data_IF_309668561110
#
_entry.id   IF_309668561110
#
_cell.length_a   1.000
_cell.length_b   1.000
_cell.length_c   1.000
_cell.angle_alpha   90.00
_cell.angle_beta   90.00
_cell.angle_gamma   90.00
#
_symmetry.space_group_name_H-M   'P 1'
#
loop_
_entity.id
_entity.type
_entity.pdbx_description
1 polymer ?
#
# COMPACT_ATOMS: atom_id res chain seq x y z
N UNK A 1 -4.23 -23.12 16.23
CA UNK A 1 -5.13 -21.87 15.90
C UNK A 1 -5.98 -21.12 17.32
N UNK A 2 -4.84 -21.10 18.35
CA UNK A 2 -5.71 -20.54 19.31
C UNK A 2 -5.19 -19.04 20.26
N UNK A 3 -4.28 -18.78 19.79
CA UNK A 3 -3.58 -17.73 19.80
C UNK A 3 -3.81 -16.37 19.79
N UNK A 4 -4.69 -16.20 18.71
CA UNK A 4 -4.68 -14.63 18.52
C UNK A 4 -6.12 -13.89 19.20
N UNK A 5 -7.23 -14.76 19.62
CA UNK A 5 -8.02 -14.25 20.49
C UNK A 5 -7.86 -13.56 21.80
N UNK A 6 -6.66 -13.79 22.40
CA UNK A 6 -6.29 -13.25 23.80
C UNK A 6 -5.97 -11.79 23.41
N UNK A 7 -5.18 -10.97 22.36
CA UNK A 7 -5.06 -9.45 22.13
C UNK A 7 -5.99 -8.85 21.65
N UNK A 8 -6.44 -9.61 20.66
CA UNK A 8 -7.94 -8.94 20.07
C UNK A 8 -9.17 -8.60 20.98
N UNK A 9 -9.29 -9.79 22.32
CA UNK A 9 -10.04 -9.42 23.38
C UNK A 9 -10.01 -7.94 24.36
N UNK A 10 -8.55 -8.26 24.51
CA UNK A 10 -7.73 -7.40 25.91
C UNK A 10 -8.28 -5.45 25.23
N UNK A 11 -8.33 -5.32 24.15
CA UNK A 11 -9.09 -3.93 23.32
C UNK A 11 -9.91 -3.60 23.26
N UNK A 12 -11.04 -4.56 22.90
CA UNK A 12 -12.21 -4.25 22.73
C UNK A 12 -13.29 -3.48 22.83
N UNK A 13 -13.17 -3.24 24.13
CA UNK A 13 -13.69 -1.62 24.86
C UNK A 13 -13.71 -0.54 24.31
N UNK A 14 -12.50 -0.19 23.63
CA UNK A 14 -12.49 1.20 23.07
C UNK A 14 -12.45 1.67 21.95
N UNK A 15 -13.15 0.60 21.34
CA UNK A 15 -13.80 0.02 19.87
C UNK A 15 -14.84 0.83 19.20
N UNK A 16 -14.10 2.32 19.37
CA UNK A 16 -14.59 3.18 17.97
C UNK A 16 -13.89 2.98 17.20
N UNK A 17 -14.28 2.45 16.05
CA UNK A 17 -13.37 2.85 14.80
C UNK A 17 -12.52 1.69 13.58
N UNK A 18 -13.41 0.76 12.56
CA UNK A 18 -12.68 0.72 11.56
C UNK A 18 -11.56 0.05 10.44
N UNK A 19 -11.34 -0.64 9.40
CA UNK A 19 -10.25 -1.39 9.15
C UNK A 19 -9.03 -0.98 8.90
N UNK A 20 -9.10 0.19 9.34
CA UNK A 20 -7.43 1.07 9.62
C UNK A 20 -6.92 0.28 10.29
N UNK A 21 -7.47 -0.06 11.93
CA UNK A 21 -6.93 -0.69 12.82
C UNK A 21 -6.62 -2.01 12.74
N UNK A 22 -7.23 -3.01 11.48
CA UNK A 22 -6.85 -4.26 11.02
C UNK A 22 -5.29 -4.29 10.49
N UNK A 23 -5.42 -3.31 9.76
CA UNK A 23 -3.91 -2.61 8.72
C UNK A 23 -2.86 -2.33 9.84
N UNK A 24 -3.18 -1.73 10.73
CA UNK A 24 -1.94 -1.49 11.78
C UNK A 24 -1.66 -2.51 12.62
N UNK A 25 -2.35 -3.38 13.01
CA UNK A 25 -2.22 -4.35 13.90
C UNK A 25 -1.28 -6.00 13.12
N UNK A 26 -1.95 -5.86 12.06
CA UNK A 26 -1.06 -6.52 10.89
C UNK A 26 0.35 -5.93 10.54
N UNK A 27 0.36 -4.93 10.19
CA UNK A 27 1.84 -3.75 10.10
C UNK A 27 2.32 -4.56 11.43
N UNK A 28 2.32 -4.41 12.47
CA UNK A 28 2.77 -4.03 14.02
C UNK A 28 4.05 -5.70 14.19
N UNK A 29 2.45 -6.71 13.51
CA UNK A 29 2.90 -8.00 13.55
C UNK A 29 3.45 -8.63 12.68
N UNK A 30 4.04 -8.07 11.68
CA UNK A 30 5.09 -8.60 10.50
C UNK A 30 6.56 -7.68 10.69
N UNK A 31 6.43 -6.20 10.93
CA UNK A 31 7.49 -5.20 11.59
C UNK A 31 8.44 -5.92 12.67
N UNK A 32 7.35 -6.47 13.31
CA UNK A 32 8.48 -7.12 15.30
C UNK A 32 8.03 -8.78 14.84
N UNK A 33 8.52 -8.68 13.56
CA UNK A 33 8.93 -10.52 13.19
C UNK A 33 8.34 -11.46 13.90
N UNK A 34 6.94 -11.38 14.01
CA UNK A 34 5.87 -12.35 14.89
C UNK A 34 4.94 -13.02 13.52
N UNK A 35 5.10 -12.34 12.47
CA UNK A 35 4.55 -13.23 11.20
C UNK A 35 5.32 -13.23 9.96
N UNK A 36 5.00 -14.21 9.38
CA UNK A 36 6.05 -14.22 8.32
C UNK A 36 5.63 -13.27 6.98
N UNK A 37 6.32 -12.52 5.72
CA UNK A 37 5.79 -11.87 4.91
C UNK A 37 4.99 -12.24 4.48
N UNK A 38 4.87 -13.82 4.25
CA UNK A 38 3.58 -14.48 2.71
C UNK A 38 2.26 -14.37 4.36
N UNK A 39 2.39 -14.18 4.82
CA UNK A 39 1.04 -14.89 6.76
C UNK A 39 0.35 -13.08 6.29
N UNK A 40 1.74 -11.83 6.34
CA UNK A 40 1.27 -10.36 6.50
C UNK A 40 0.57 -10.11 5.14
N UNK A 41 1.19 -10.43 3.72
CA UNK A 41 0.60 -10.56 3.04
C UNK A 41 -0.89 -10.78 2.25
N UNK A 42 -1.37 -11.98 2.80
CA UNK A 42 -2.37 -12.50 2.31
C UNK A 42 -3.59 -12.08 4.12
N UNK A 43 -2.80 -11.76 4.35
CA UNK A 43 -4.49 -10.99 5.77
C UNK A 43 -4.27 -9.62 5.40
N UNK A 44 -3.25 -8.57 4.74
CA UNK A 44 -3.36 -7.58 4.60
C UNK A 44 -4.24 -7.28 3.19
N UNK A 45 -3.97 -8.50 2.34
CA UNK A 45 -5.09 -8.22 1.09
C UNK A 45 -6.55 -8.40 1.65
N UNK A 46 -6.69 -9.49 2.22
CA UNK A 46 -7.66 -9.57 2.34
C UNK A 46 -8.73 -8.37 3.47
N UNK A 47 -8.36 -7.63 4.06
CA UNK A 47 -8.88 -6.27 4.60
C UNK A 47 -8.94 -5.88 3.37
N UNK A 48 -7.76 -5.26 2.35
CA UNK A 48 -7.79 -4.43 1.32
C UNK A 48 -9.47 -4.79 0.58
N UNK A 49 -9.60 -6.41 0.13
CA UNK A 49 -10.28 -6.95 -0.55
C UNK A 49 -11.69 -6.46 0.14
N UNK A 50 -12.44 -6.55 0.98
CA UNK A 50 -13.12 -5.83 2.19
C UNK A 50 -13.22 -4.66 1.95
N UNK A 51 -12.58 -3.90 2.30
CA UNK A 51 -12.31 -2.06 2.26
C UNK A 51 -12.96 -1.89 0.90
N UNK A 52 -12.12 -2.18 -0.21
CA UNK A 52 -12.59 -1.81 -2.01
C UNK A 52 -13.83 -2.79 -2.31
N UNK A 53 -14.44 -3.35 -1.64
CA UNK A 53 -15.85 -3.53 -1.75
C UNK A 53 -16.97 -2.66 -1.57
N UNK A 54 -16.17 -2.06 -0.17
CA UNK A 54 -17.36 -1.09 0.53
C UNK A 54 -17.10 0.35 0.37
N UNK A 55 -16.10 0.61 -0.29
CA UNK A 55 -15.73 2.22 -0.58
C UNK A 55 -14.82 2.18 -2.22
N UNK A 56 -15.76 1.74 -3.34
CA UNK A 56 -15.18 1.45 -4.27
C UNK A 56 -14.74 2.69 -4.97
N UNK A 57 -15.35 3.81 -4.63
CA UNK A 57 -14.91 5.54 -5.04
C UNK A 57 -13.59 5.76 -4.73
N UNK A 58 -13.24 5.68 -2.96
CA UNK A 58 -12.06 6.26 -2.63
C UNK A 58 -10.90 5.30 -2.49
N UNK A 59 -9.98 6.17 -2.80
CA UNK A 59 -8.36 6.26 -3.65
C UNK A 59 -7.55 6.15 -2.58
N UNK A 60 -7.48 6.56 -1.30
CA UNK A 60 -6.83 6.25 0.31
C UNK A 60 -6.04 5.01 0.29
N UNK A 61 -6.69 3.90 -0.26
CA UNK A 61 -6.00 2.69 0.32
C UNK A 61 -5.50 2.00 -1.32
N UNK A 62 -5.95 2.79 -2.43
CA UNK A 62 -5.25 1.76 -3.36
C UNK A 62 -3.97 1.20 -3.76
N UNK A 63 -2.91 2.43 -3.29
CA UNK A 63 -1.20 2.12 -3.32
C UNK A 63 -1.17 0.95 -2.85
N UNK A 64 -1.67 1.10 -1.30
CA UNK A 64 -0.86 -0.15 -0.63
C UNK A 64 -1.62 -1.21 -0.69
N UNK A 65 -3.13 -1.27 -1.41
CA UNK A 65 -3.54 -2.63 -1.86
C UNK A 65 -2.98 -3.22 -3.32
N UNK A 66 -2.81 -2.30 -3.98
CA UNK A 66 -2.09 -2.70 -5.32
C UNK A 66 -0.68 -3.28 -5.25
N UNK A 67 -0.06 -2.32 -4.22
CA UNK A 67 1.09 -3.61 -4.32
C UNK A 67 1.18 -4.57 -3.68
N UNK A 68 0.43 -4.56 -2.24
CA UNK A 68 0.42 -5.96 -1.58
C UNK A 68 -0.43 -6.60 -2.32
N UNK A 69 -0.88 -6.51 -3.63
CA UNK A 69 -1.47 -7.36 -4.89
C UNK A 69 -0.08 -8.27 -5.73
N UNK A 70 0.42 -7.09 -6.09
CA UNK A 70 1.72 -7.23 -7.13
C UNK A 70 2.49 -8.32 -6.34
N UNK A 71 3.38 -8.11 -5.06
CA UNK A 71 3.74 -9.27 -4.19
C UNK A 71 3.22 -10.03 -3.85
N UNK A 72 1.96 -10.81 -4.30
CA UNK A 72 1.21 -11.82 -4.06
C UNK A 72 1.29 -12.57 -5.50
N UNK A 73 1.86 -11.58 -6.53
CA UNK A 73 1.89 -12.34 -7.78
C UNK A 73 1.40 -11.90 -9.08
N UNK A 74 0.09 -11.32 -8.77
CA UNK A 74 -1.58 -10.68 -9.70
C UNK A 74 -0.77 -9.45 -10.31
N UNK A 75 0.30 -9.24 -10.78
CA UNK A 75 0.80 -8.17 -11.48
C UNK A 75 -0.95 -7.38 -12.10
N UNK A 76 -1.54 -8.36 -12.83
CA UNK A 76 -2.52 -7.75 -13.95
C UNK A 76 -3.58 -6.71 -12.77
N UNK A 77 -4.10 -7.38 -11.78
CA UNK A 77 -4.90 -6.57 -10.80
C UNK A 77 -4.24 -5.49 -10.33
N UNK A 78 -2.75 -6.10 -9.97
CA UNK A 78 -2.44 -4.73 -9.04
C UNK A 78 -2.19 -3.49 -9.97
N UNK A 79 -2.25 -3.13 -11.46
CA UNK A 79 -2.01 -2.20 -12.43
C UNK A 79 -3.63 -1.72 -12.42
N UNK A 80 -4.89 -2.36 -12.63
CA UNK A 80 -5.88 -2.23 -13.00
C UNK A 80 -6.24 -1.64 -11.58
N UNK A 81 -5.89 -1.40 -9.97
CA UNK A 81 -5.58 -1.35 -8.92
C UNK A 81 -5.13 0.84 -8.52
N UNK A 82 -3.90 0.53 -9.44
CA UNK A 82 -2.83 1.73 -9.07
C UNK A 82 -3.60 2.27 -9.68
N UNK A 83 -4.10 1.88 -10.75
CA UNK A 83 -4.04 3.12 -12.34
C UNK A 83 -5.27 4.04 -11.97
N UNK A 84 -6.35 3.52 -10.97
CA UNK A 84 -7.36 4.53 -10.61
C UNK A 84 -6.25 5.71 -9.35
N UNK A 85 -5.76 5.46 -9.17
CA UNK A 85 -4.82 6.43 -8.25
C UNK A 85 -4.65 7.91 -9.02
N UNK A 86 -3.82 7.76 -10.49
CA UNK A 86 -3.27 8.42 -11.38
C UNK A 86 -4.21 9.64 -11.89
N UNK A 87 -3.54 10.34 -11.87
CA UNK A 87 -3.82 11.35 -12.71
C UNK A 87 -2.52 12.20 -12.78
N UNK A 88 -3.09 12.24 -14.09
CA UNK A 88 -1.76 12.78 -15.41
C UNK A 88 -1.88 14.76 -15.36
N UNK A 89 -3.17 15.40 -14.73
CA UNK A 89 -3.21 16.79 -14.48
C UNK A 89 -2.19 17.21 -12.92
N UNK A 90 -1.36 16.06 -12.77
CA UNK A 90 -0.95 16.33 -10.76
C UNK A 90 0.09 17.66 -11.19
N UNK A 91 0.44 18.05 -10.38
CA UNK A 91 2.01 19.06 -10.13
C UNK A 91 2.65 18.56 -8.79
N UNK A 92 3.52 17.95 -9.62
CA UNK A 92 5.09 17.52 -8.65
C UNK A 92 5.35 18.74 -7.93
N UNK A 93 5.66 18.25 -6.60
CA UNK A 93 6.63 19.25 -5.65
C UNK A 93 8.15 17.98 -5.90
N UNK A 94 8.96 19.11 -6.32
CA UNK A 94 10.15 18.95 -6.56
C UNK A 94 11.15 18.62 -5.25
N UNK A 95 10.96 20.23 -4.20
CA UNK A 95 11.61 20.23 -3.36
C UNK A 95 10.93 19.22 -1.94
N UNK A 96 10.36 19.41 -2.06
CA UNK A 96 9.52 18.68 -0.70
C UNK A 96 8.02 18.13 -1.17
N UNK A 97 8.12 16.69 -1.38
CA UNK A 97 7.41 15.65 -1.95
C UNK A 97 6.27 15.06 -0.63
N UNK A 98 4.71 15.31 -1.12
CA UNK A 98 4.22 14.81 -0.33
C UNK A 98 3.67 13.28 -0.61
N UNK A 99 3.27 12.30 0.46
CA UNK A 99 2.63 11.31 0.38
C UNK A 99 1.97 11.02 -0.99
N UNK A 100 1.05 12.24 -1.29
CA UNK A 100 0.41 11.94 -2.77
C UNK A 100 0.95 11.98 -3.76
N UNK A 101 2.12 12.74 -3.71
CA UNK A 101 3.02 13.08 -5.02
C UNK A 101 3.62 12.14 -5.53
N UNK A 102 3.86 10.99 -4.11
CA UNK A 102 4.94 9.96 -3.98
C UNK A 102 3.73 8.82 -4.67
N UNK A 103 2.58 9.08 -4.37
CA UNK A 103 1.60 8.04 -4.70
C UNK A 103 1.13 8.23 -6.65
N UNK A 104 0.90 9.42 -6.70
CA UNK A 104 0.48 9.76 -8.05
C UNK A 104 2.31 9.10 -9.04
N UNK A 105 3.15 9.75 -8.35
CA UNK A 105 4.38 9.19 -8.90
C UNK A 105 4.44 7.74 -9.14
N UNK A 106 4.63 7.01 -8.28
CA UNK A 106 4.10 5.93 -8.40
C UNK A 106 2.94 4.88 -9.36
N UNK A 107 2.15 5.66 -8.87
CA UNK A 107 0.83 5.12 -9.79
C UNK A 107 1.36 5.16 -11.47
N UNK A 108 2.04 7.01 -11.83
CA UNK A 108 2.52 6.86 -13.31
C UNK A 108 3.56 6.01 -13.86
N UNK A 109 4.40 5.45 -12.87
CA UNK A 109 5.16 4.34 -13.06
C UNK A 109 4.75 3.24 -13.59
N UNK A 110 3.65 2.43 -13.08
CA UNK A 110 3.77 1.50 -12.69
C UNK A 110 2.48 0.92 -14.17
N UNK A 111 1.64 2.35 -14.46
CA UNK A 111 1.05 2.35 -15.68
C UNK A 111 2.06 3.13 -17.16
N UNK A 112 2.87 3.30 -17.23
CA UNK A 112 3.97 3.65 -17.91
C UNK A 112 3.52 4.87 -18.07
N UNK A 113 3.16 5.37 -17.70
CA UNK A 113 2.58 7.00 -17.96
C UNK A 113 3.62 7.79 -18.03
N UNK A 114 4.89 7.54 -17.14
CA UNK A 114 5.82 8.30 -16.69
C UNK A 114 6.69 7.83 -17.10
N UNK A 115 7.72 8.78 -18.41
CA UNK A 115 8.92 8.43 -18.48
C UNK A 115 10.37 8.61 -17.92
N UNK A 116 10.80 7.43 -17.71
CA UNK A 116 12.15 7.72 -16.37
C UNK A 116 13.16 8.67 -16.78
N UNK A 117 13.11 8.74 -18.17
CA UNK A 117 14.24 9.76 -18.42
C UNK A 117 13.89 11.11 -18.10
N UNK A 118 12.46 11.56 -18.13
CA UNK A 118 12.77 12.75 -17.93
C UNK A 118 12.58 13.07 -16.13
N UNK A 119 12.84 12.53 -15.58
CA UNK A 119 12.93 12.69 -13.83
C UNK A 119 14.05 11.74 -13.71
N UNK A 120 15.24 11.47 -14.46
CA UNK A 120 16.72 11.46 -13.97
C UNK A 120 17.36 13.08 -13.01
N UNK A 121 18.00 11.94 -11.75
CA UNK A 121 18.57 13.16 -10.84
C UNK A 121 17.73 14.17 -10.13
N UNK A 122 15.75 13.52 -10.02
CA UNK A 122 15.24 14.38 -9.34
C UNK A 122 15.02 13.16 -8.00
N UNK A 123 14.13 14.04 -7.15
CA UNK A 123 13.79 13.53 -5.63
C UNK A 123 12.93 12.27 -6.00
N UNK A 124 12.27 11.59 -7.31
CA UNK A 124 10.94 10.63 -7.33
C UNK A 124 12.09 9.68 -8.09
N UNK A 125 13.15 9.77 -8.55
CA UNK A 125 14.30 8.96 -9.06
C UNK A 125 14.22 7.62 -8.56
N UNK A 126 14.75 7.38 -7.19
CA UNK A 126 13.98 6.58 -6.00
C UNK A 126 13.25 5.26 -6.62
N UNK A 127 12.20 5.77 -7.00
CA UNK A 127 10.89 4.95 -7.47
C UNK A 127 10.94 4.06 -8.51
N UNK A 128 12.13 4.34 -9.68
CA UNK A 128 12.53 3.75 -10.56
C UNK A 128 12.43 2.06 -10.27
N UNK A 129 13.36 1.61 -9.49
CA UNK A 129 13.78 0.43 -9.13
C UNK A 129 13.88 -0.21 -7.70
N UNK A 130 12.60 0.16 -7.10
CA UNK A 130 12.33 -0.72 -5.55
C UNK A 130 12.16 -1.82 -5.88
N UNK A 131 12.99 -2.14 -4.99
CA UNK A 131 13.14 -3.79 -4.38
C UNK A 131 11.51 -4.41 -3.64
N UNK A 132 10.80 -5.85 -3.79
CA UNK A 132 9.80 -5.82 -2.81
C UNK A 132 9.88 -5.40 -1.47
N UNK A 133 11.06 -5.64 -0.81
CA UNK A 133 11.21 -4.90 0.44
C UNK A 133 11.06 -3.67 0.45
N UNK A 134 11.20 -3.02 -0.31
CA UNK A 134 11.32 -1.32 -0.18
C UNK A 134 9.34 -1.01 -0.72
N UNK A 135 8.78 -1.56 -1.75
CA UNK A 135 7.59 -1.50 -1.71
C UNK A 135 6.47 -2.02 -0.91
N UNK A 136 7.45 -2.94 0.67
CA UNK A 136 6.62 -3.42 1.37
C UNK A 136 6.79 -1.91 2.58
N UNK A 137 8.15 -1.27 2.71
CA UNK A 137 8.10 -0.59 3.89
C UNK A 137 7.44 1.10 3.40
N UNK A 138 7.56 1.28 2.01
CA UNK A 138 6.83 2.42 1.28
C UNK A 138 5.87 2.21 1.68
N UNK A 139 4.91 1.42 0.81
CA UNK A 139 3.21 1.55 0.37
C UNK A 139 2.65 0.68 1.42
N UNK A 140 2.88 -0.55 1.59
CA UNK A 140 2.20 -1.55 2.15
C UNK A 140 2.05 -1.09 3.90
N UNK A 141 3.06 -1.27 4.29
CA UNK A 141 3.78 -1.15 5.77
C UNK A 141 3.59 0.13 6.53
N UNK A 142 3.24 1.47 5.92
CA UNK A 142 3.41 2.22 6.56
C UNK A 142 1.78 3.33 6.74
#
# INVERSE_FOLDING_TARGET
MEKFSGIAKKYKNDWNKGYSQECQVLRYLYFTEKISQEHFLIEIKAVYDLWYAHNPSEKKHLIPYGCTVYLLGDEKQSVAIIKQVYNENWKYNFENPSADDIHNFFAGITTGAINKEDYQNTVYEFLFDLTDKEIINIFVGN
#
